data_IF_042653867260
#
_entry.id   IF_042653867260
#
_cell.length_a   1.000
_cell.length_b   1.000
_cell.length_c   1.000
_cell.angle_alpha   90.00
_cell.angle_beta   90.00
_cell.angle_gamma   90.00
#
_symmetry.space_group_name_H-M   'P 1'
#
loop_
_entity.id
_entity.type
_entity.pdbx_description
1 polymer ?
#
# COMPACT_ATOMS: atom_id res chain seq x y z
N UNK A 1 8.13 14.32 -24.33
CA UNK A 1 8.21 13.25 -23.38
C UNK A 1 8.96 11.92 -24.00
N UNK A 2 8.73 11.82 -24.78
CA UNK A 2 9.08 10.25 -25.27
C UNK A 2 10.51 9.79 -25.40
N UNK A 3 10.97 11.35 -25.89
CA UNK A 3 12.53 11.74 -26.34
C UNK A 3 13.49 11.27 -24.66
N UNK A 4 12.74 11.61 -23.22
CA UNK A 4 13.86 12.04 -22.37
C UNK A 4 12.98 10.95 -21.79
N UNK A 5 11.83 9.70 -22.01
CA UNK A 5 11.56 9.45 -20.78
C UNK A 5 11.25 7.54 -20.92
N UNK A 6 11.63 7.35 -22.25
CA UNK A 6 11.31 6.08 -23.28
C UNK A 6 9.91 5.88 -22.87
N UNK A 7 9.65 4.47 -24.10
CA UNK A 7 8.35 4.17 -23.73
C UNK A 7 7.26 3.50 -22.38
N UNK A 8 8.32 2.77 -22.25
CA UNK A 8 7.59 2.08 -20.67
C UNK A 8 7.28 3.66 -19.82
N UNK A 9 8.16 4.53 -19.91
CA UNK A 9 7.42 5.24 -19.02
C UNK A 9 6.40 6.68 -19.08
N UNK A 10 6.57 6.19 -20.73
CA UNK A 10 5.47 6.87 -20.86
C UNK A 10 4.02 6.06 -20.72
N UNK A 11 3.98 5.49 -20.94
CA UNK A 11 3.32 4.69 -20.71
C UNK A 11 2.44 4.08 -19.19
N UNK A 12 3.42 4.77 -18.38
CA UNK A 12 3.12 5.23 -17.20
C UNK A 12 2.09 6.31 -16.46
N UNK A 13 2.28 6.90 -17.52
CA UNK A 13 1.53 8.34 -17.14
C UNK A 13 -0.28 8.08 -17.05
N UNK A 14 -0.68 9.00 -16.50
CA UNK A 14 -1.68 8.96 -16.08
C UNK A 14 -2.92 8.92 -16.82
N UNK A 15 -2.22 9.40 -18.05
CA UNK A 15 -3.44 10.19 -19.22
C UNK A 15 -3.16 8.71 -20.85
N UNK A 16 -2.07 8.10 -20.31
CA UNK A 16 -1.83 6.69 -21.25
C UNK A 16 -2.70 6.05 -21.91
N UNK A 17 -2.70 5.44 -22.90
CA UNK A 17 -4.03 4.81 -23.34
C UNK A 17 -3.87 3.57 -22.53
N UNK A 18 -3.38 3.13 -22.05
CA UNK A 18 -2.61 1.42 -21.31
C UNK A 18 -3.40 1.82 -20.10
N UNK A 19 -2.55 3.08 -19.40
CA UNK A 19 -3.26 3.41 -18.35
C UNK A 19 -4.91 3.43 -18.32
N UNK A 20 -5.54 4.38 -19.31
CA UNK A 20 -6.99 4.34 -19.27
C UNK A 20 -7.45 2.97 -19.40
N UNK A 21 -6.81 1.97 -20.11
CA UNK A 21 -7.48 0.96 -20.34
C UNK A 21 -7.70 0.10 -18.66
N UNK A 22 -6.71 0.25 -18.12
CA UNK A 22 -6.77 -0.40 -17.11
C UNK A 22 -7.78 0.25 -16.10
N UNK A 23 -7.74 1.20 -15.77
CA UNK A 23 -8.58 1.89 -15.09
C UNK A 23 -9.95 1.83 -15.76
N UNK A 24 -10.64 1.67 -16.49
CA UNK A 24 -11.89 0.55 -17.32
C UNK A 24 -12.07 -1.27 -16.30
N UNK A 25 -11.09 -1.33 -16.09
CA UNK A 25 -11.49 -2.96 -14.85
C UNK A 25 -11.69 -2.51 -13.78
N UNK A 26 -12.42 -3.45 -13.07
CA UNK A 26 -12.58 -2.97 -11.66
C UNK A 26 -11.42 -3.44 -10.82
N UNK A 27 -11.21 -2.42 -9.74
CA UNK A 27 -10.49 -2.27 -9.11
C UNK A 27 -10.16 -3.96 -8.23
N UNK A 28 -11.24 -4.50 -7.82
CA UNK A 28 -11.09 -5.39 -6.75
C UNK A 28 -12.17 -6.81 -7.67
N UNK A 29 -11.72 -8.12 -6.46
CA UNK A 29 -12.56 -9.19 -7.35
C UNK A 29 -13.56 -9.52 -5.97
N UNK A 30 -14.83 -9.95 -5.75
CA UNK A 30 -15.20 -10.66 -4.50
C UNK A 30 -14.47 -11.21 -3.71
N UNK A 31 -13.77 -12.57 -4.40
CA UNK A 31 -12.77 -13.61 -4.25
C UNK A 31 -11.98 -13.32 -3.51
N UNK A 32 -11.15 -12.00 -3.51
CA UNK A 32 -9.92 -11.90 -2.75
C UNK A 32 -10.17 -10.73 -1.88
N UNK A 33 -8.95 -10.70 -0.61
CA UNK A 33 -8.84 -10.03 -0.05
C UNK A 33 -7.96 -9.51 0.04
N UNK A 34 -8.06 -7.70 0.25
CA UNK A 34 -7.15 -6.84 -0.31
C UNK A 34 -6.88 -6.19 1.26
N UNK A 35 -5.92 -5.81 1.36
CA UNK A 35 -5.46 -4.70 2.10
C UNK A 35 -4.41 -3.70 1.75
N UNK A 36 -4.54 -2.54 1.24
CA UNK A 36 -3.82 -1.79 0.84
C UNK A 36 -3.62 -0.21 1.78
N UNK A 37 -2.04 -0.68 1.89
CA UNK A 37 -1.13 0.55 2.88
C UNK A 37 -0.41 1.61 2.02
N UNK A 38 -0.99 2.90 2.00
CA UNK A 38 -0.38 4.03 1.36
C UNK A 38 0.19 4.61 2.75
N UNK A 39 0.57 6.35 1.52
CA UNK A 39 0.77 7.21 2.68
C UNK A 39 0.34 8.90 1.72
N UNK A 40 -0.64 9.99 2.83
CA UNK A 40 -0.65 10.78 2.36
C UNK A 40 0.52 11.95 1.93
N UNK A 41 2.07 11.41 2.33
CA UNK A 41 3.38 11.72 2.13
C UNK A 41 3.69 11.78 0.64
N UNK A 42 2.98 10.84 -0.43
CA UNK A 42 3.15 10.70 -1.28
C UNK A 42 3.55 11.36 -2.95
N UNK A 43 3.87 11.96 -2.78
CA UNK A 43 4.31 12.64 -3.76
C UNK A 43 4.79 12.18 -5.41
N UNK A 44 5.03 11.15 -5.39
CA UNK A 44 4.81 10.47 -6.74
C UNK A 44 3.78 9.73 -7.96
N UNK A 45 2.95 9.24 -6.43
CA UNK A 45 1.83 8.72 -6.67
C UNK A 45 0.91 9.72 -6.80
N UNK A 46 0.47 11.08 -7.39
CA UNK A 46 -0.92 12.07 -7.37
C UNK A 46 -1.68 12.03 -7.72
N UNK A 47 -3.15 12.14 -7.74
CA UNK A 47 -3.45 12.72 -6.49
C UNK A 47 -3.33 11.28 -5.62
N UNK A 48 -2.82 11.61 -4.01
CA UNK A 48 -3.32 10.33 -3.31
C UNK A 48 -4.51 9.45 -3.43
N UNK A 49 -5.85 10.08 -3.61
CA UNK A 49 -6.56 8.71 -3.83
C UNK A 49 -6.66 7.82 -5.32
N UNK A 50 -5.51 7.94 -5.94
CA UNK A 50 -5.23 6.77 -6.64
C UNK A 50 -4.33 5.90 -6.06
N UNK A 51 -4.06 6.45 -4.93
CA UNK A 51 -3.50 4.56 -4.25
C UNK A 51 -4.77 4.27 -3.66
N UNK A 52 -6.17 4.36 -3.94
CA UNK A 52 -7.20 3.94 -2.72
C UNK A 52 -7.51 2.79 -3.68
N UNK A 53 -8.36 1.47 -3.11
CA UNK A 53 -9.16 0.64 -4.15
C UNK A 53 -10.61 0.97 -3.59
N UNK A 54 -10.92 0.36 -4.73
CA UNK A 54 -12.38 0.45 -4.80
C UNK A 54 -13.32 -0.64 -4.12
N UNK A 55 -13.98 -1.08 -3.53
CA UNK A 55 -14.75 -2.14 -2.90
C UNK A 55 -15.68 -2.65 -3.99
N UNK A 56 -15.39 -3.67 -4.78
CA UNK A 56 -16.48 -3.72 -5.64
C UNK A 56 -17.22 -5.67 -5.47
N UNK A 57 -18.36 -5.23 -5.40
CA UNK A 57 -19.24 -6.47 -5.16
C UNK A 57 -19.35 -7.01 -3.78
N UNK A 58 -19.36 -5.93 -2.87
CA UNK A 58 -18.79 -6.28 -1.46
C UNK A 58 -17.26 -7.00 -1.25
N UNK A 59 -16.15 -6.68 -2.33
CA UNK A 59 -14.75 -7.12 -1.73
C UNK A 59 -14.25 -6.88 -0.77
N UNK A 60 -13.74 -8.01 0.00
CA UNK A 60 -13.11 -7.58 1.16
C UNK A 60 -11.54 -6.10 0.77
N UNK A 61 -11.85 -5.31 1.22
CA UNK A 61 -10.80 -4.08 1.41
C UNK A 61 -10.56 -3.33 2.47
N UNK A 62 -9.59 -3.58 2.69
CA UNK A 62 -9.04 -2.58 3.92
C UNK A 62 -7.68 -1.76 3.10
N UNK A 63 -8.34 -0.35 3.79
CA UNK A 63 -7.47 0.70 3.66
C UNK A 63 -6.58 1.31 4.63
N UNK A 64 -5.34 1.29 5.05
CA UNK A 64 -4.50 2.38 5.58
C UNK A 64 -3.42 3.21 5.97
N UNK A 65 -3.56 4.26 5.93
CA UNK A 65 -2.81 5.28 5.15
C UNK A 65 -1.79 5.18 6.75
N UNK A 66 -0.29 5.28 6.90
CA UNK A 66 0.33 4.92 7.42
C UNK A 66 0.09 5.59 8.76
N UNK A 67 0.00 7.56 7.99
CA UNK A 67 0.02 8.37 9.37
C UNK A 67 -0.92 8.23 10.25
N UNK A 68 -2.21 8.32 9.18
CA UNK A 68 -3.03 8.43 10.49
C UNK A 68 -3.11 7.18 11.04
N UNK A 69 -3.07 5.70 10.53
CA UNK A 69 -3.24 4.31 11.45
C UNK A 69 -2.43 4.44 12.52
N UNK A 70 -0.91 5.01 12.53
CA UNK A 70 0.16 4.46 13.57
C UNK A 70 0.54 5.75 14.18
N UNK A 71 -0.32 7.16 13.81
CA UNK A 71 -0.21 8.23 14.61
C UNK A 71 1.10 9.21 14.34
N UNK A 72 1.54 8.77 13.47
CA UNK A 72 2.78 9.79 13.06
C UNK A 72 2.67 11.00 12.23
N UNK A 73 3.82 11.86 13.20
CA UNK A 73 4.06 13.52 12.61
C UNK A 73 4.71 13.42 11.50
N UNK A 74 5.79 12.96 11.43
CA UNK A 74 6.00 12.56 10.13
C UNK A 74 6.09 10.92 9.17
N UNK A 75 5.27 10.91 8.58
CA UNK A 75 5.12 9.54 7.94
C UNK A 75 5.55 9.60 6.34
N UNK A 76 5.80 8.57 6.61
CA UNK A 76 7.07 8.25 4.94
C UNK A 76 6.24 8.73 3.69
N UNK A 77 7.52 8.77 3.17
CA UNK A 77 7.33 9.40 1.37
C UNK A 77 7.29 7.76 0.77
N UNK A 78 6.88 8.01 -0.32
CA UNK A 78 6.79 6.92 -1.44
C UNK A 78 8.08 6.10 -1.57
N UNK A 79 9.23 6.81 -1.80
CA UNK A 79 10.41 5.63 -1.58
C UNK A 79 10.95 4.86 0.19
N UNK A 80 10.51 5.79 0.86
CA UNK A 80 10.93 4.77 1.83
C UNK A 80 9.73 3.87 2.62
N UNK A 81 8.71 3.59 1.56
CA UNK A 81 7.57 3.09 2.80
C UNK A 81 7.81 1.41 2.90
N UNK A 82 8.51 0.68 1.50
CA UNK A 82 8.54 -0.34 1.53
C UNK A 82 9.74 -1.09 2.95
N UNK A 83 10.66 0.18 3.70
CA UNK A 83 11.83 -0.16 4.76
C UNK A 83 11.21 0.21 5.43
N UNK A 84 9.98 1.00 6.26
CA UNK A 84 9.40 1.70 7.10
C UNK A 84 8.63 0.55 8.28
N UNK A 85 9.21 0.65 9.91
CA UNK A 85 8.74 -0.74 10.08
C UNK A 85 7.29 -0.70 10.58
N UNK A 86 6.56 0.71 10.82
CA UNK A 86 5.49 0.37 10.38
C UNK A 86 4.22 0.21 9.52
N UNK A 87 4.98 0.61 8.11
CA UNK A 87 4.55 -0.36 7.09
C UNK A 87 4.69 -2.03 7.26
N UNK A 88 5.94 -2.09 7.76
CA UNK A 88 5.94 -3.52 7.96
C UNK A 88 4.90 -4.45 9.08
N UNK A 89 5.36 -3.70 9.88
CA UNK A 89 3.56 -3.98 10.41
C UNK A 89 2.31 -3.64 10.33
N UNK A 90 1.89 -3.10 9.41
CA UNK A 90 0.89 -3.10 8.47
C UNK A 90 0.64 -4.03 7.92
N UNK A 91 2.13 -4.61 6.88
CA UNK A 91 1.73 -5.86 5.81
C UNK A 91 1.53 -6.85 6.67
N UNK A 92 2.13 -6.95 8.05
CA UNK A 92 1.70 -8.21 8.55
C UNK A 92 0.64 -8.41 9.22
N UNK A 93 -0.16 -7.13 10.05
CA UNK A 93 -1.49 -7.43 10.01
C UNK A 93 -2.44 -7.50 8.84
N UNK A 94 -1.92 -7.17 7.83
CA UNK A 94 -3.10 -7.36 6.78
C UNK A 94 -2.65 -8.75 6.22
N UNK A 95 -2.04 -9.30 6.19
CA UNK A 95 -1.88 -10.72 5.90
C UNK A 95 -2.14 -11.86 6.74
N UNK A 96 -2.67 -11.11 8.01
CA UNK A 96 -2.70 -12.26 9.52
C UNK A 96 -4.15 -11.50 10.01
N UNK A 97 -5.13 -10.74 9.34
CA UNK A 97 -6.05 -10.20 9.73
C UNK A 97 -7.48 -10.77 9.57
N UNK A 98 -8.49 -11.07 9.99
CA UNK A 98 -9.42 -11.62 9.88
C UNK A 98 -10.31 -11.39 8.57
N UNK A 99 -10.90 -12.17 7.84
CA UNK A 99 -11.96 -11.96 6.64
C UNK A 99 -13.10 -10.71 7.51
N UNK A 100 -13.06 -10.05 6.35
CA UNK A 100 -14.19 -8.58 7.26
C UNK A 100 -13.43 -7.61 7.80
N UNK A 101 -12.35 -7.77 8.52
CA UNK A 101 -12.05 -6.70 9.38
C UNK A 101 -11.05 -5.89 9.02
N UNK A 102 -11.58 -5.00 8.25
CA UNK A 102 -11.45 -3.73 7.45
C UNK A 102 -10.56 -2.49 8.38
N UNK A 103 -10.63 -2.60 9.73
CA UNK A 103 -9.81 -1.40 10.45
C UNK A 103 -8.64 -1.79 10.89
N UNK A 104 -7.69 -1.13 10.13
CA UNK A 104 -6.22 -1.01 10.71
C UNK A 104 -5.77 -0.73 12.28
N UNK A 105 -4.97 -1.52 13.18
CA UNK A 105 -5.78 -1.34 14.65
C UNK A 105 -3.58 -1.01 14.83
N UNK A 106 -3.54 -0.03 16.11
CA UNK A 106 -2.09 0.39 16.30
C UNK A 106 -1.32 -0.94 16.92
N UNK A 107 -2.14 -2.39 16.87
CA UNK A 107 -0.82 -3.28 16.88
C UNK A 107 -0.37 -3.71 16.06
N UNK A 108 -0.99 -3.13 14.42
CA UNK A 108 -0.47 -3.59 13.54
C UNK A 108 1.02 -2.70 12.96
N UNK A 109 0.75 -1.36 14.02
CA UNK A 109 2.23 -0.43 13.48
C UNK A 109 3.57 -1.22 14.19
N UNK A 110 3.06 -1.78 15.39
CA UNK A 110 4.80 -2.23 16.57
C UNK A 110 4.83 -3.88 15.73
N UNK A 111 3.79 -4.30 14.59
CA UNK A 111 4.72 -5.90 14.04
C UNK A 111 5.59 -5.87 13.57
N UNK A 112 6.14 -4.96 12.70
CA UNK A 112 7.23 -4.24 11.93
C UNK A 112 8.80 -4.67 13.06
N UNK A 113 8.69 -4.71 14.15
CA UNK A 113 9.43 -4.92 15.21
C UNK A 113 9.83 -6.27 15.69
N UNK A 114 8.52 -7.55 15.55
CA UNK A 114 8.89 -8.59 15.88
C UNK A 114 9.11 -9.26 14.35
N UNK A 115 8.84 -8.29 13.55
CA UNK A 115 9.83 -8.99 11.88
C UNK A 115 11.01 -8.95 11.98
N UNK A 116 11.60 -7.85 12.84
CA UNK A 116 12.97 -7.56 12.80
C UNK A 116 13.75 -8.43 13.34
N UNK A 117 12.75 -8.57 15.28
CA UNK A 117 13.84 -9.54 15.56
C UNK A 117 13.68 -10.63 14.92
N UNK A 118 12.52 -11.70 14.23
CA UNK A 118 12.36 -12.82 13.69
C UNK A 118 13.36 -13.19 12.83
N UNK A 119 13.72 -11.97 12.05
CA UNK A 119 14.72 -12.08 10.77
C UNK A 119 16.09 -12.25 11.43
N UNK A 120 16.33 -11.09 12.52
CA UNK A 120 17.72 -11.33 13.23
C UNK A 120 18.36 -12.61 14.28
N UNK A 121 16.70 -13.27 14.18
CA UNK A 121 16.96 -14.67 15.13
C UNK A 121 17.51 -15.37 14.67
N UNK A 122 17.11 -15.59 13.00
CA UNK A 122 17.40 -16.46 11.90
C UNK A 122 18.13 -16.29 11.18
N UNK A 123 18.50 -14.92 10.82
CA UNK A 123 19.64 -14.68 9.74
C UNK A 123 20.81 -14.03 10.15
N UNK A 124 20.81 -13.30 11.49
CA UNK A 124 22.14 -12.72 11.49
C UNK A 124 22.56 -13.54 12.83
N UNK A 125 22.56 -14.82 12.77
CA UNK A 125 23.46 -15.75 13.92
C UNK A 125 24.25 -16.30 12.67
#
# INVERSE_FOLDING_TARGET
QDLVAGKAAVQQLNHSELIRKLNELPDTHPNVTYTNIYTSKDLTATPNSTSQLESIDGADVAEAEVGEVCGLLLPPGHASLPENDHVIGLVEWGLTRDQGDCTPVHVGCNGGQRWKLGYRFFYDN
#
